data_IF_546428093770
#
_entry.id   IF_546428093770
#
_cell.length_a   1.000
_cell.length_b   1.000
_cell.length_c   1.000
_cell.angle_alpha   90.00
_cell.angle_beta   90.00
_cell.angle_gamma   90.00
#
_symmetry.space_group_name_H-M   'P 1'
#
loop_
_entity.id
_entity.type
_entity.pdbx_description
1 polymer ?
#
# COMPACT_ATOMS: atom_id res chain seq x y z
N UNK A 1 10.85 7.22 1.54
CA UNK A 1 11.19 7.08 0.69
C UNK A 1 9.87 7.74 -0.59
N UNK A 2 8.55 7.73 -0.27
CA UNK A 2 7.71 8.29 -1.05
C UNK A 2 7.27 10.06 -0.44
N UNK A 3 7.20 9.84 0.47
CA UNK A 3 7.24 11.64 0.96
C UNK A 3 8.72 12.31 -0.13
N UNK A 4 9.52 11.46 0.10
CA UNK A 4 10.75 12.25 -0.74
C UNK A 4 10.92 12.18 -2.28
N UNK A 5 10.24 11.22 -2.64
CA UNK A 5 9.73 11.37 -3.88
C UNK A 5 8.96 12.36 -4.31
N UNK A 6 7.85 12.50 -3.76
CA UNK A 6 6.89 14.02 -3.73
C UNK A 6 7.23 14.83 -3.35
N UNK A 7 8.32 15.41 -2.71
CA UNK A 7 8.85 16.51 -2.54
C UNK A 7 10.14 16.21 -3.61
N UNK A 8 10.19 15.84 -4.27
CA UNK A 8 11.33 16.16 -5.19
C UNK A 8 10.35 16.28 -6.58
N UNK A 9 9.47 15.80 -6.38
CA UNK A 9 8.42 16.58 -8.07
C UNK A 9 8.21 17.56 -7.72
N UNK A 10 7.58 17.74 -6.34
CA UNK A 10 7.64 19.17 -6.20
C UNK A 10 8.15 20.53 -6.39
N UNK A 11 9.48 20.28 -5.90
CA UNK A 11 11.08 20.53 -6.23
C UNK A 11 10.95 21.09 -7.53
N UNK A 12 11.55 19.88 -7.75
CA UNK A 12 11.30 19.82 -9.97
C UNK A 12 10.22 20.27 -10.77
N UNK A 13 9.17 20.48 -10.59
CA UNK A 13 8.07 21.03 -10.76
C UNK A 13 7.79 22.93 -10.30
N UNK A 14 9.10 23.18 -9.91
CA UNK A 14 9.28 24.55 -9.35
C UNK A 14 9.23 25.46 -10.90
N UNK A 15 10.15 24.61 -11.66
CA UNK A 15 10.46 25.24 -12.86
C UNK A 15 9.24 25.88 -13.54
N UNK A 16 8.30 25.09 -13.66
CA UNK A 16 6.95 25.61 -14.19
C UNK A 16 6.41 27.20 -13.87
N UNK A 17 6.92 27.40 -12.93
CA UNK A 17 7.17 29.12 -12.65
C UNK A 17 8.28 29.61 -13.02
N UNK A 18 7.18 30.70 -13.99
CA UNK A 18 8.07 31.34 -15.58
C UNK A 18 9.12 32.33 -14.74
N UNK A 19 10.60 31.85 -14.00
CA UNK A 19 11.27 32.44 -13.31
C UNK A 19 12.18 31.92 -14.40
N UNK A 20 13.72 32.71 -14.27
CA UNK A 20 14.95 32.75 -15.16
C UNK A 20 15.46 32.34 -14.58
N UNK A 21 15.98 30.26 -13.89
CA UNK A 21 16.35 29.88 -13.11
C UNK A 21 18.13 29.82 -14.27
N UNK A 22 18.89 29.71 -13.20
CA UNK A 22 20.69 29.49 -13.62
C UNK A 22 20.53 28.37 -14.45
N UNK A 23 21.60 27.91 -15.61
CA UNK A 23 21.89 27.43 -16.56
C UNK A 23 22.07 26.21 -15.60
N UNK A 24 23.04 25.85 -14.76
CA UNK A 24 22.70 25.30 -13.97
C UNK A 24 22.03 24.50 -12.75
N UNK A 25 21.28 25.32 -12.16
CA UNK A 25 20.18 25.13 -11.80
C UNK A 25 19.11 24.07 -12.46
N UNK A 26 18.59 25.08 -14.21
CA UNK A 26 18.12 23.67 -14.72
C UNK A 26 18.29 22.67 -15.28
N UNK A 27 19.71 22.84 -15.83
CA UNK A 27 20.88 21.40 -15.36
C UNK A 27 20.40 20.36 -15.02
N UNK A 28 20.48 20.64 -13.38
CA UNK A 28 20.25 19.80 -12.26
C UNK A 28 18.83 19.53 -12.29
N UNK A 29 17.88 20.64 -12.35
CA UNK A 29 16.71 20.10 -12.53
C UNK A 29 15.85 19.30 -13.64
N UNK A 30 16.29 19.34 -14.66
CA UNK A 30 16.70 18.54 -15.79
C UNK A 30 16.55 16.89 -15.42
N UNK A 31 18.01 16.77 -15.06
CA UNK A 31 18.00 15.03 -14.15
C UNK A 31 17.12 14.66 -13.48
N UNK A 32 17.05 15.87 -12.44
CA UNK A 32 15.98 15.31 -11.39
C UNK A 32 14.28 14.85 -11.53
N UNK A 33 14.00 15.73 -12.64
CA UNK A 33 12.65 15.72 -13.31
C UNK A 33 12.45 14.21 -13.42
N UNK A 34 13.16 13.76 -14.28
CA UNK A 34 12.91 12.05 -14.83
C UNK A 34 13.04 11.21 -13.73
N UNK A 35 13.93 12.07 -12.65
CA UNK A 35 13.92 10.93 -11.41
C UNK A 35 12.46 10.91 -10.91
N UNK A 36 11.90 11.93 -10.81
CA UNK A 36 10.59 12.94 -9.81
C UNK A 36 9.21 12.09 -10.78
N UNK A 37 9.38 12.20 -12.33
CA UNK A 37 8.29 11.48 -13.09
C UNK A 37 8.33 9.86 -12.83
N UNK A 38 9.01 9.40 -12.70
CA UNK A 38 9.74 7.74 -12.98
C UNK A 38 9.93 7.51 -14.41
N UNK A 39 10.19 8.42 -15.06
CA UNK A 39 10.14 8.71 -16.86
C UNK A 39 11.20 7.76 -17.08
N UNK A 40 11.25 6.90 -16.96
CA UNK A 40 12.37 5.27 -17.18
C UNK A 40 11.98 4.82 -18.25
N UNK A 41 10.47 4.19 -18.81
CA UNK A 41 10.49 3.74 -20.23
C UNK A 41 10.15 4.51 -21.04
N UNK A 42 11.03 4.58 -22.34
CA UNK A 42 10.39 5.38 -23.65
C UNK A 42 9.17 5.43 -24.19
N UNK A 43 7.93 6.15 -23.04
CA UNK A 43 6.79 5.47 -23.94
C UNK A 43 6.66 6.55 -24.72
N UNK A 44 7.20 7.40 -25.44
CA UNK A 44 6.54 8.26 -26.65
C UNK A 44 6.85 7.53 -27.67
N UNK A 45 7.93 6.53 -27.77
CA UNK A 45 7.69 5.28 -28.95
C UNK A 45 6.53 4.51 -29.21
N UNK A 46 6.02 4.09 -27.72
CA UNK A 46 4.85 2.95 -28.06
C UNK A 46 3.78 3.80 -28.22
N UNK A 47 3.26 5.11 -27.87
CA UNK A 47 2.38 5.42 -27.98
C UNK A 47 2.45 6.14 -29.50
N UNK A 48 3.80 6.63 -30.53
CA UNK A 48 3.58 6.60 -31.80
C UNK A 48 2.95 5.40 -32.54
N UNK A 49 3.28 4.43 -31.75
CA UNK A 49 2.79 3.18 -32.45
C UNK A 49 1.62 3.05 -32.60
N UNK A 50 0.78 2.76 -31.17
CA UNK A 50 -0.20 2.96 -30.91
C UNK A 50 -1.54 4.04 -31.02
N UNK A 51 -1.27 5.10 -31.41
CA UNK A 51 -2.33 6.44 -31.44
C UNK A 51 -1.30 7.52 -31.73
N UNK A 52 -2.45 7.77 -33.08
CA UNK A 52 -1.77 9.20 -33.87
C UNK A 52 -3.04 10.31 -33.45
N UNK A 53 -1.56 11.28 -33.32
CA UNK A 53 -1.94 13.03 -33.08
C UNK A 53 -1.98 13.47 -33.38
N UNK A 54 -2.38 15.00 -33.95
CA UNK A 54 -2.27 15.99 -34.50
C UNK A 54 -1.41 16.71 -34.10
N UNK A 55 -0.51 17.94 -34.53
CA UNK A 55 0.59 18.56 -34.34
C UNK A 55 0.27 19.72 -33.31
N UNK A 56 -0.90 20.01 -33.57
CA UNK A 56 -1.54 21.05 -32.78
C UNK A 56 -1.59 20.73 -31.19
N UNK A 57 -1.53 19.72 -31.07
CA UNK A 57 -1.28 18.99 -29.55
C UNK A 57 -0.27 18.84 -28.88
N UNK A 58 0.92 18.61 -29.74
CA UNK A 58 2.19 18.45 -29.42
C UNK A 58 3.30 20.21 -28.70
N UNK A 59 2.32 20.95 -29.14
CA UNK A 59 2.67 22.29 -28.40
C UNK A 59 2.44 21.73 -26.93
N UNK A 60 3.49 22.43 -25.88
CA UNK A 60 3.30 22.78 -24.53
C UNK A 60 2.72 23.97 -24.46
N UNK A 61 2.24 24.42 -23.25
CA UNK A 61 1.42 25.43 -22.37
C UNK A 61 2.35 26.99 -22.30
N UNK A 62 3.94 26.49 -22.60
CA UNK A 62 4.97 27.47 -22.44
C UNK A 62 5.80 26.86 -22.21
N UNK A 63 7.12 28.11 -22.97
CA UNK A 63 8.58 27.20 -21.94
C UNK A 63 9.11 26.94 -20.59
N UNK A 64 8.51 27.20 -20.14
CA UNK A 64 8.49 26.70 -18.66
C UNK A 64 7.62 25.60 -18.27
N UNK A 65 6.71 24.75 -18.59
CA UNK A 65 5.88 23.63 -19.07
C UNK A 65 6.68 23.04 -19.52
N UNK A 66 7.23 22.97 -20.80
CA UNK A 66 8.58 22.41 -21.35
C UNK A 66 9.66 21.82 -20.88
N UNK A 67 10.02 22.91 -19.89
CA UNK A 67 11.08 22.84 -19.04
C UNK A 67 11.44 21.71 -17.52
N UNK A 68 9.68 21.58 -17.50
CA UNK A 68 9.11 20.60 -16.49
C UNK A 68 8.32 19.54 -16.66
N UNK A 69 9.16 19.27 -18.54
CA UNK A 69 8.47 17.54 -18.79
C UNK A 69 7.12 17.52 -19.35
N UNK A 70 6.70 18.91 -19.54
CA UNK A 70 4.87 18.80 -20.34
C UNK A 70 5.42 19.24 -21.03
N UNK A 71 6.20 18.70 -22.37
CA UNK A 71 6.67 19.00 -23.31
C UNK A 71 5.13 19.44 -24.75
N UNK A 72 3.92 18.95 -24.33
CA UNK A 72 2.76 18.73 -24.90
C UNK A 72 1.26 18.97 -24.01
N UNK A 73 0.68 19.60 -24.84
CA UNK A 73 -0.76 19.22 -24.17
C UNK A 73 -1.62 18.68 -23.91
N UNK A 74 -0.95 17.40 -24.44
CA UNK A 74 -2.43 15.67 -24.67
C UNK A 74 -1.44 15.64 -23.54
N UNK A 75 -2.59 14.97 -22.74
CA UNK A 75 -2.98 14.83 -21.42
C UNK A 75 -2.16 13.19 -21.32
N UNK A 76 -2.57 12.27 -22.30
CA UNK A 76 -1.46 10.93 -22.84
C UNK A 76 0.20 10.86 -22.30
N UNK A 77 0.82 11.82 -23.49
CA UNK A 77 2.16 11.95 -23.94
C UNK A 77 2.81 12.94 -22.19
N UNK A 78 2.00 13.54 -21.57
CA UNK A 78 2.54 14.24 -20.51
C UNK A 78 2.68 12.78 -19.37
N UNK A 79 1.66 11.83 -19.26
CA UNK A 79 1.90 10.83 -18.65
C UNK A 79 3.55 10.11 -18.92
N UNK A 80 3.61 10.16 -19.60
CA UNK A 80 4.92 8.91 -20.40
C UNK A 80 4.70 8.00 -19.99
N UNK A 81 5.43 7.40 -19.09
CA UNK A 81 6.01 5.86 -18.38
C UNK A 81 4.69 5.93 -17.52
N UNK A 82 4.01 7.00 -16.88
CA UNK A 82 2.65 6.61 -16.13
C UNK A 82 1.81 6.20 -16.63
N UNK A 83 1.54 6.31 -18.09
CA UNK A 83 0.51 5.57 -18.81
C UNK A 83 0.82 3.95 -18.52
N UNK A 84 2.10 3.44 -18.97
CA UNK A 84 2.50 2.55 -19.18
C UNK A 84 1.75 2.01 -17.68
N UNK A 85 2.71 2.42 -16.30
CA UNK A 85 1.87 2.12 -15.13
C UNK A 85 0.54 1.78 -15.11
N UNK A 86 -0.19 2.51 -15.34
CA UNK A 86 -1.92 2.19 -15.09
C UNK A 86 -2.16 1.21 -16.10
N UNK A 87 -1.66 1.05 -17.42
CA UNK A 87 -1.88 -0.21 -17.95
C UNK A 87 -1.56 -2.05 -17.51
N UNK A 88 0.01 -1.69 -16.58
CA UNK A 88 0.34 -3.07 -16.19
C UNK A 88 -0.41 -3.27 -14.95
N UNK A 89 -0.81 -1.88 -13.86
CA UNK A 89 -1.57 -2.17 -13.07
C UNK A 89 -3.33 -2.83 -13.35
N UNK A 90 -3.53 -1.88 -14.74
CA UNK A 90 -4.91 -2.75 -15.05
C UNK A 90 -5.05 -4.07 -15.31
N UNK A 91 -3.84 -4.56 -15.90
CA UNK A 91 -4.05 -6.09 -16.15
C UNK A 91 -3.68 -6.85 -14.75
N UNK A 92 -2.72 -6.38 -14.27
CA UNK A 92 -2.54 -6.92 -12.76
C UNK A 92 -3.82 -7.35 -12.16
N UNK A 93 -4.69 -6.12 -11.83
CA UNK A 93 -6.02 -6.52 -11.60
C UNK A 93 -6.50 -6.90 -11.83
N UNK A 94 -6.60 -7.02 -13.41
CA UNK A 94 -7.68 -8.42 -14.06
C UNK A 94 -7.40 -9.56 -14.02
N UNK A 95 -5.67 -10.04 -14.17
CA UNK A 95 -5.30 -10.88 -13.76
C UNK A 95 -5.44 -11.55 -12.04
N UNK A 96 -5.70 -10.48 -11.52
CA UNK A 96 -6.11 -11.31 -9.96
C UNK A 96 -7.51 -11.70 -9.64
N UNK A 97 -8.16 -10.46 -10.40
CA UNK A 97 -9.84 -10.89 -10.86
C UNK A 97 -10.29 -11.96 -10.95
N UNK A 98 -9.57 -12.27 -12.67
CA UNK A 98 -10.07 -13.64 -13.03
C UNK A 98 -9.20 -14.87 -12.56
N UNK A 99 -8.21 -14.93 -11.29
CA UNK A 99 -7.80 -15.99 -10.17
C UNK A 99 -8.83 -15.96 -9.44
N UNK A 100 -9.34 -15.22 -8.86
CA UNK A 100 -10.68 -14.95 -7.59
C UNK A 100 -11.72 -16.07 -8.59
N UNK A 101 -12.28 -15.37 -9.74
CA UNK A 101 -13.21 -16.07 -10.78
C UNK A 101 -12.62 -17.97 -10.62
N UNK A 102 -12.05 -18.02 -11.40
CA UNK A 102 -11.48 -19.32 -11.32
C UNK A 102 -11.41 -20.18 -9.76
N UNK A 103 -10.81 -19.37 -9.06
CA UNK A 103 -10.92 -19.84 -7.78
C UNK A 103 -12.56 -19.93 -6.81
N UNK A 104 -13.49 -19.54 -7.24
CA UNK A 104 -14.97 -19.61 -7.06
C UNK A 104 -15.46 -20.57 -7.52
N UNK A 105 -15.12 -20.94 -8.87
CA UNK A 105 -15.41 -21.79 -9.87
C UNK A 105 -14.85 -23.41 -8.86
N UNK A 106 -13.81 -23.17 -8.56
CA UNK A 106 -13.11 -24.47 -8.36
C UNK A 106 -13.64 -25.45 -7.00
N UNK A 107 -14.46 -24.48 -6.37
CA UNK A 107 -14.74 -24.99 -4.92
C UNK A 107 -15.47 -26.77 -5.26
N UNK A 108 -15.85 -26.89 -6.29
CA UNK A 108 -16.18 -28.53 -6.57
C UNK A 108 -15.00 -29.83 -6.55
N UNK A 109 -13.85 -29.63 -6.96
CA UNK A 109 -13.32 -31.17 -7.42
C UNK A 109 -11.84 -31.32 -7.77
N UNK A 110 -10.92 -30.35 -7.02
CA UNK A 110 -9.62 -30.64 -7.18
C UNK A 110 -8.87 -29.96 -6.46
N UNK A 111 -7.55 -30.46 -5.74
CA UNK A 111 -6.35 -30.94 -5.04
C UNK A 111 -6.25 -30.06 -3.80
N UNK A 112 -5.71 -30.38 -2.58
CA UNK A 112 -5.88 -29.52 -1.16
C UNK A 112 -4.63 -29.14 -1.47
N UNK A 113 -3.35 -29.22 -1.29
CA UNK A 113 -2.56 -28.96 -0.99
C UNK A 113 -1.18 -27.77 -1.70
N UNK A 114 -1.83 -27.53 -3.25
CA UNK A 114 -1.09 -26.92 -4.11
C UNK A 114 -1.58 -25.46 -4.28
N UNK A 115 -3.36 -25.77 -4.52
CA UNK A 115 -4.06 -24.40 -4.51
C UNK A 115 -4.58 -24.03 -2.91
N UNK A 116 -4.27 -24.58 -1.47
CA UNK A 116 -4.21 -23.43 -0.73
C UNK A 116 -3.13 -22.43 -0.75
N UNK A 117 -2.08 -22.64 -0.92
CA UNK A 117 -0.73 -21.53 -1.26
C UNK A 117 -1.13 -20.53 -2.05
N UNK A 118 -1.76 -21.28 -2.77
CA UNK A 118 -2.21 -19.86 -4.71
C UNK A 118 -3.22 -19.43 -3.67
N UNK A 119 -4.00 -19.91 -3.26
CA UNK A 119 -5.61 -19.08 -2.36
C UNK A 119 -5.16 -18.19 -1.07
N UNK A 120 -4.35 -18.99 -0.48
CA UNK A 120 -3.77 -17.86 0.30
C UNK A 120 -3.11 -16.41 -0.45
N UNK A 121 -1.67 -16.56 -1.48
CA UNK A 121 -1.44 -15.73 -2.35
C UNK A 121 -2.47 -14.27 -3.02
N UNK A 122 -3.47 -15.28 -3.65
CA UNK A 122 -4.53 -14.89 -4.38
C UNK A 122 -5.25 -14.24 -3.47
N UNK A 123 -6.09 -14.49 -2.36
CA UNK A 123 -6.44 -13.62 -0.75
C UNK A 123 -5.77 -12.19 -0.11
N UNK A 124 -4.12 -12.68 -0.15
CA UNK A 124 -3.66 -11.80 0.48
C UNK A 124 -3.50 -10.46 -0.70
N UNK A 125 -3.02 -11.05 -1.92
CA UNK A 125 -2.90 -10.49 -3.08
C UNK A 125 -4.24 -8.93 -3.63
N UNK A 126 -5.18 -10.11 -3.46
CA UNK A 126 -6.41 -9.47 -3.25
C UNK A 126 -6.62 -8.13 -2.47
N UNK A 127 -6.56 -8.36 -0.90
CA UNK A 127 -6.57 -7.22 -0.26
C UNK A 127 -5.39 -5.89 -0.24
N UNK A 128 -4.54 -6.49 -0.56
CA UNK A 128 -3.31 -5.62 -0.66
C UNK A 128 -3.84 -4.57 -1.92
N UNK A 129 -4.12 -5.32 -3.40
CA UNK A 129 -5.06 -5.00 -4.58
C UNK A 129 -5.72 -3.60 -4.40
N UNK A 130 -7.21 -4.38 -3.68
CA UNK A 130 -8.20 -4.05 -3.66
C UNK A 130 -8.13 -2.59 -2.81
N UNK A 131 -7.43 -2.43 -2.05
CA UNK A 131 -7.08 -1.56 -0.78
C UNK A 131 -5.79 -0.24 -1.12
N UNK A 132 -5.32 -0.81 -1.42
CA UNK A 132 -3.79 -0.21 -1.26
C UNK A 132 -3.68 0.45 -2.76
N UNK A 133 -4.00 -0.93 -3.85
CA UNK A 133 -2.83 -0.65 -5.36
C UNK A 133 -3.58 0.70 -5.69
N UNK A 134 -4.90 1.21 -6.06
CA UNK A 134 -5.63 2.20 -6.25
C UNK A 134 -5.05 3.89 -5.62
N UNK A 135 -4.86 3.62 -4.39
CA UNK A 135 -4.63 4.70 -3.77
C UNK A 135 -2.68 4.99 -3.63
N UNK A 136 -2.18 4.18 -3.78
CA UNK A 136 -1.33 4.22 -4.06
C UNK A 136 -0.50 4.95 -5.87
N UNK A 137 -1.64 4.39 -6.77
CA UNK A 137 -1.11 4.82 -7.79
C UNK A 137 -1.73 5.93 -8.05
N UNK A 138 -2.90 6.53 -7.09
CA UNK A 138 -3.22 8.07 -7.00
C UNK A 138 -2.63 8.67 -6.62
N UNK A 139 -1.88 8.64 -5.03
CA UNK A 139 -0.92 9.22 -4.38
C UNK A 139 -0.02 9.32 -5.59
N UNK A 140 1.11 8.36 -6.19
CA UNK A 140 1.99 8.32 -6.98
C UNK A 140 2.44 9.18 -7.86
N UNK A 141 1.15 9.35 -8.54
CA UNK A 141 1.05 10.47 -10.00
C UNK A 141 0.02 11.20 -9.60
N UNK A 142 -0.83 11.24 -8.39
CA UNK A 142 -1.77 12.67 -8.23
C UNK A 142 -0.79 14.01 -9.26
N UNK A 143 0.19 14.47 -8.91
CA UNK A 143 1.03 15.70 -9.20
C UNK A 143 0.64 15.73 -11.05
N UNK A 144 1.28 14.39 -11.73
CA UNK A 144 1.31 14.61 -12.75
C UNK A 144 -0.01 14.47 -13.54
N UNK A 145 -0.25 13.48 -13.02
CA UNK A 145 -2.18 13.72 -13.65
C UNK A 145 -2.90 14.74 -13.65
N UNK A 146 -2.79 15.27 -12.69
CA UNK A 146 -3.54 16.54 -12.28
C UNK A 146 -2.96 17.94 -13.07
N UNK A 147 -1.93 17.99 -13.04
CA UNK A 147 -1.52 19.02 -14.31
C UNK A 147 -1.65 18.54 -15.47
N UNK A 148 -1.36 17.34 -15.98
CA UNK A 148 -1.74 17.10 -17.71
C UNK A 148 -3.14 17.14 -17.46
N UNK A 149 -3.77 16.83 -16.47
CA UNK A 149 -5.65 17.16 -16.99
C UNK A 149 -6.41 18.31 -17.08
N UNK A 150 -5.55 19.25 -16.29
CA UNK A 150 -5.68 21.08 -15.88
C UNK A 150 -5.31 21.50 -17.38
N UNK A 151 -3.76 21.08 -17.62
CA UNK A 151 -2.92 21.52 -19.22
C UNK A 151 -4.01 21.59 -20.09
N UNK A 152 -4.54 20.43 -20.38
CA UNK A 152 -5.31 19.58 -21.62
C UNK A 152 -6.85 20.47 -21.53
N UNK A 153 -7.35 20.95 -20.16
CA UNK A 153 -8.71 21.31 -20.32
C UNK A 153 -8.26 22.75 -20.76
N UNK A 154 -7.77 23.52 -20.66
CA UNK A 154 -7.66 24.93 -21.37
C UNK A 154 -7.45 25.08 -22.13
N UNK A 155 -7.52 24.03 -23.06
CA UNK A 155 -7.91 24.45 -24.58
C UNK A 155 -8.97 23.38 -25.06
N UNK A 156 -9.85 23.68 -25.53
CA UNK A 156 -11.09 23.68 -26.67
C UNK A 156 -11.19 21.58 -26.88
N UNK A 157 -11.61 21.11 -26.14
CA UNK A 157 -11.59 19.71 -26.17
C UNK A 157 -11.61 20.00 -28.09
N UNK A 158 -10.80 18.63 -28.50
CA UNK A 158 -10.64 18.79 -29.59
C UNK A 158 -11.10 17.20 -29.77
N UNK A 159 -11.59 16.83 -30.99
CA UNK A 159 -12.16 15.46 -31.48
C UNK A 159 -11.96 15.06 -32.62
N UNK A 160 -10.89 15.37 -33.03
CA UNK A 160 -10.52 15.67 -34.71
C UNK A 160 -9.86 14.17 -34.85
N UNK A 161 -8.99 13.66 -33.86
CA UNK A 161 -8.43 11.96 -34.42
C UNK A 161 -8.46 11.51 -33.31
N UNK A 162 -7.90 10.12 -33.33
CA UNK A 162 -8.16 9.31 -32.38
C UNK A 162 -7.45 9.30 -31.18
N UNK A 163 -6.58 9.98 -31.37
CA UNK A 163 -5.42 10.10 -29.68
C UNK A 163 -5.92 11.02 -29.47
N UNK A 164 -6.47 12.82 -29.79
CA UNK A 164 -6.94 13.54 -29.16
C UNK A 164 -8.24 12.87 -28.66
N UNK A 165 -9.63 11.89 -28.85
CA UNK A 165 -10.63 11.83 -28.53
C UNK A 165 -10.47 11.45 -27.03
N UNK A 166 -9.57 10.01 -27.31
CA UNK A 166 -8.85 9.16 -26.10
C UNK A 166 -7.86 10.44 -24.88
N UNK A 167 -7.41 11.60 -25.70
CA UNK A 167 -6.61 11.90 -24.81
C UNK A 167 -7.83 13.24 -23.95
N UNK A 168 -8.87 13.60 -24.46
CA UNK A 168 -9.60 14.58 -23.83
C UNK A 168 -10.46 13.70 -22.99
N UNK A 169 -11.15 12.40 -23.68
CA UNK A 169 -11.95 11.49 -22.41
C UNK A 169 -10.41 11.11 -21.29
N UNK A 170 -9.36 11.02 -21.57
CA UNK A 170 -8.63 10.49 -20.43
C UNK A 170 -8.50 12.14 -19.77
N UNK A 171 -8.36 12.96 -19.82
CA UNK A 171 -8.21 14.27 -19.33
C UNK A 171 -9.68 14.40 -18.36
N UNK A 172 -10.92 14.69 -18.80
CA UNK A 172 -11.99 14.18 -18.31
C UNK A 172 -11.71 13.58 -17.10
N UNK A 173 -11.72 11.98 -17.38
CA UNK A 173 -11.60 11.51 -15.98
C UNK A 173 -10.32 11.68 -15.13
N UNK A 174 -9.48 12.50 -15.88
CA UNK A 174 -7.68 12.56 -14.65
C UNK A 174 -8.88 13.93 -13.93
N UNK A 175 -9.25 14.53 -14.39
CA UNK A 175 -9.63 15.86 -13.58
C UNK A 175 -10.96 15.36 -12.53
N UNK A 176 -11.51 14.45 -13.10
CA UNK A 176 -12.67 14.10 -12.05
C UNK A 176 -12.08 13.06 -11.08
N UNK A 177 -10.88 12.49 -11.10
CA UNK A 177 -9.93 11.89 -10.29
C UNK A 177 -9.06 12.63 -9.68
N UNK A 178 -8.80 13.82 -9.88
CA UNK A 178 -7.83 15.51 -9.10
C UNK A 178 -9.14 15.73 -8.36
N UNK A 179 -10.63 16.09 -8.66
CA UNK A 179 -10.85 16.40 -7.37
C UNK A 179 -11.86 15.58 -6.99
N UNK A 180 -12.00 14.54 -7.14
CA UNK A 180 -12.57 13.18 -6.48
C UNK A 180 -11.63 12.28 -5.37
N UNK A 181 -10.56 12.34 -6.15
CA UNK A 181 -9.21 11.71 -5.16
C UNK A 181 -9.02 11.88 -3.35
N UNK A 182 -9.06 13.31 -2.99
CA UNK A 182 -9.31 13.44 -1.67
C UNK A 182 -10.37 12.76 -0.78
N UNK A 183 -11.49 13.29 -1.31
CA UNK A 183 -12.62 12.53 -0.61
C UNK A 183 -12.32 11.00 -0.71
N UNK A 184 -12.24 10.71 -2.07
CA UNK A 184 -12.15 9.09 -2.05
C UNK A 184 -10.85 8.31 -1.01
N UNK A 185 -9.84 8.99 -0.77
CA UNK A 185 -8.94 9.00 0.05
C UNK A 185 -9.14 8.99 1.46
N UNK A 186 -10.39 9.64 1.53
CA UNK A 186 -10.52 10.20 3.06
C UNK A 186 -11.86 9.05 3.61
N UNK A 187 -12.58 8.55 2.42
CA UNK A 187 -13.60 7.94 2.64
C UNK A 187 -12.88 6.12 3.41
N UNK A 188 -12.04 5.92 1.83
CA UNK A 188 -11.00 4.94 1.68
C UNK A 188 -10.86 4.41 3.44
N UNK A 189 -9.98 5.41 3.74
CA UNK A 189 -9.52 5.20 5.14
C UNK A 189 -10.35 5.33 6.05
N UNK A 190 -11.24 6.13 6.22
CA UNK A 190 -12.45 5.69 7.15
C UNK A 190 -12.91 4.55 7.12
N UNK A 191 -13.52 3.60 6.04
CA UNK A 191 -14.15 2.74 5.76
C UNK A 191 -13.11 1.20 6.54
N UNK A 192 -11.84 1.65 5.77
CA UNK A 192 -10.83 0.99 6.64
C UNK A 192 -10.39 0.57 8.37
N UNK A 193 -10.80 1.77 8.25
CA UNK A 193 -10.45 1.95 9.80
C UNK A 193 -11.34 1.50 10.46
N UNK A 194 -12.80 1.28 9.93
CA UNK A 194 -13.64 0.80 10.81
C UNK A 194 -13.67 -0.89 10.65
N UNK A 195 -13.03 -1.49 9.92
CA UNK A 195 -13.27 -2.89 9.43
C UNK A 195 -12.04 -3.38 9.36
N UNK A 196 -11.12 -3.20 9.73
CA UNK A 196 -9.65 -3.81 9.58
C UNK A 196 -8.81 -3.30 11.15
N UNK A 197 -8.50 -3.99 11.55
CA UNK A 197 -7.64 -4.04 13.25
C UNK A 197 -6.72 -3.14 13.09
N UNK A 198 -6.81 -2.24 13.32
CA UNK A 198 -5.42 -1.49 13.15
C UNK A 198 -3.96 -1.78 13.27
N UNK A 199 -3.86 -3.11 13.73
CA UNK A 199 -2.55 -3.69 13.98
C UNK A 199 -1.70 -4.32 12.76
N UNK A 200 -2.64 -4.24 11.91
CA UNK A 200 -2.46 -4.91 10.33
C UNK A 200 -1.90 -4.23 9.18
N UNK A 201 -0.96 -2.99 9.37
CA UNK A 201 -0.57 -1.98 9.02
C UNK A 201 0.22 -2.39 7.55
N UNK A 202 0.52 -3.75 7.89
CA UNK A 202 1.90 -3.70 6.92
C UNK A 202 1.94 -3.98 5.36
N UNK A 203 2.57 -3.00 4.55
CA UNK A 203 1.60 -2.40 3.51
C UNK A 203 0.86 -1.63 3.03
N UNK A 204 0.48 -0.88 3.90
CA UNK A 204 -1.11 -0.08 3.84
C UNK A 204 -0.28 1.19 3.96
N UNK A 205 -1.31 2.25 2.98
CA UNK A 205 -0.99 3.75 3.41
C UNK A 205 -0.74 4.44 4.50
N UNK A 206 -1.66 4.05 5.19
CA UNK A 206 -1.83 4.50 6.83
C UNK A 206 -1.00 3.45 8.08
N UNK A 207 0.41 3.07 7.18
CA UNK A 207 1.59 2.51 7.81
C UNK A 207 2.69 3.58 8.22
N UNK A 208 2.24 3.74 9.66
CA UNK A 208 3.44 4.73 10.02
C UNK A 208 2.43 6.14 10.49
N UNK A 209 1.27 6.22 9.83
CA UNK A 209 0.21 7.12 10.42
C UNK A 209 0.11 7.11 12.24
N UNK A 210 -0.42 8.08 12.86
CA UNK A 210 -0.58 8.19 14.00
C UNK A 210 -2.71 8.29 14.18
N UNK A 211 -3.14 7.99 15.10
CA UNK A 211 -4.64 7.59 14.92
C UNK A 211 -5.03 9.07 14.58
N UNK A 212 -4.42 10.16 15.21
CA UNK A 212 -4.80 12.23 14.76
C UNK A 212 -4.32 12.20 12.84
N UNK A 213 -3.36 11.42 13.10
CA UNK A 213 -2.63 11.27 11.32
C UNK A 213 -3.47 10.85 10.24
N UNK A 214 -4.41 9.93 10.46
CA UNK A 214 -5.90 9.26 9.47
C UNK A 214 -5.45 10.29 8.57
N UNK A 215 -5.95 11.36 8.81
CA UNK A 215 -6.50 12.47 7.50
C UNK A 215 -5.30 13.12 7.03
N UNK A 216 -4.23 12.24 7.04
CA UNK A 216 -2.91 12.98 6.22
C UNK A 216 -2.68 12.91 5.03
N UNK A 217 -3.03 11.35 4.76
CA UNK A 217 -3.47 11.39 2.84
C UNK A 217 -4.16 12.23 2.39
N UNK A 218 -5.55 12.56 2.49
CA UNK A 218 -6.47 13.54 2.04
C UNK A 218 -5.81 14.87 1.76
N UNK A 219 -5.31 15.58 3.38
CA UNK A 219 -4.78 16.69 3.62
C UNK A 219 -3.57 16.85 2.55
N UNK A 220 -2.64 15.94 2.56
CA UNK A 220 -1.87 15.97 1.08
C UNK A 220 -2.06 15.56 -0.28
N UNK A 221 -3.14 15.46 -0.56
CA UNK A 221 -3.68 15.24 -1.77
C UNK A 221 -4.62 16.70 -1.69
N UNK A 222 -5.22 17.32 -0.79
CA UNK A 222 -5.78 19.10 -1.21
C UNK A 222 -4.47 19.66 -1.29
N UNK A 223 -3.09 19.71 -0.38
CA UNK A 223 -2.42 20.22 -0.62
C UNK A 223 -1.79 20.41 -2.36
N UNK A 224 -1.84 19.19 -2.56
CA UNK A 224 -0.76 18.98 -3.96
C UNK A 224 -2.10 19.78 -4.68
N UNK A 225 -3.12 19.37 -4.81
CA UNK A 225 -4.36 19.80 -5.86
C UNK A 225 -4.43 21.77 -5.53
N UNK A 226 -4.38 21.93 -4.66
CA UNK A 226 -3.71 23.71 -4.69
C UNK A 226 -2.78 24.13 -5.16
N UNK A 227 -2.08 23.63 -5.10
CA UNK A 227 -0.90 23.93 -5.44
C UNK A 227 -0.44 24.06 -6.88
N UNK A 228 -0.92 23.03 -7.33
CA UNK A 228 -1.14 22.84 -8.95
C UNK A 228 -2.31 24.24 -9.50
N UNK A 229 -3.18 24.22 -8.50
CA UNK A 229 -3.88 25.37 -9.18
C UNK A 229 -3.35 26.61 -9.82
N UNK A 230 -2.64 26.56 -8.34
CA UNK A 230 -1.59 27.66 -8.27
C UNK A 230 -0.37 28.15 -9.58
N UNK A 231 -0.05 26.95 -9.62
CA UNK A 231 0.74 26.60 -10.76
C UNK A 231 0.46 26.88 -12.29
N UNK A 232 -1.11 26.63 -12.80
CA UNK A 232 -1.96 26.79 -13.82
C UNK A 232 -2.41 27.64 -13.69
N UNK A 233 -3.27 28.47 -13.44
CA UNK A 233 -4.40 29.64 -13.46
C UNK A 233 -3.15 30.65 -12.66
N UNK A 234 -2.27 30.86 -12.23
CA UNK A 234 -1.12 32.11 -12.45
C UNK A 234 -0.25 32.07 -12.51
N UNK A 235 -0.06 31.16 -14.13
CA UNK A 235 1.39 31.11 -14.73
C UNK A 235 1.76 32.44 -14.94
N UNK A 236 1.18 33.60 -15.15
CA UNK A 236 1.42 35.07 -15.76
C UNK A 236 1.86 35.76 -14.88
N UNK A 237 2.07 35.34 -13.25
CA UNK A 237 2.48 36.23 -11.95
C UNK A 237 2.91 35.04 -11.01
N UNK A 238 4.54 34.91 -11.89
CA UNK A 238 5.71 34.23 -10.87
C UNK A 238 5.61 34.56 -9.31
N UNK A 239 5.36 35.97 -8.93
CA UNK A 239 5.80 36.35 -7.59
C UNK A 239 4.62 36.40 -6.91
N UNK A 240 3.49 35.76 -7.23
CA UNK A 240 1.66 35.51 -7.12
C UNK A 240 1.89 34.31 -6.36
N UNK A 241 2.06 33.53 -7.82
CA UNK A 241 2.27 32.23 -7.32
C UNK A 241 3.69 31.20 -6.11
N UNK A 242 4.70 32.05 -6.59
CA UNK A 242 5.95 31.77 -5.26
C UNK A 242 4.76 32.51 -3.85
N UNK A 243 4.49 33.55 -3.71
CA UNK A 243 3.94 33.93 -2.10
C UNK A 243 3.02 33.10 -1.72
N UNK A 244 1.95 32.14 -2.71
CA UNK A 244 1.02 31.33 -2.31
C UNK A 244 1.17 29.99 -1.57
N UNK A 245 2.55 29.60 -3.00
CA UNK A 245 2.40 28.58 -2.59
C UNK A 245 3.88 28.46 -1.30
N UNK A 246 4.60 29.85 -1.10
CA UNK A 246 4.93 29.56 0.23
C UNK A 246 3.99 29.72 1.31
N UNK A 247 3.34 30.68 1.28
CA UNK A 247 2.14 30.40 2.75
C UNK A 247 1.15 28.77 2.75
N UNK A 248 0.69 28.07 1.43
CA UNK A 248 0.64 27.03 1.87
C UNK A 248 1.63 25.79 2.18
N UNK A 249 2.36 26.16 1.87
CA UNK A 249 3.93 25.13 2.70
C UNK A 249 3.86 25.68 3.96
N UNK A 250 3.86 26.98 4.64
CA UNK A 250 3.64 27.20 5.81
C UNK A 250 2.27 26.48 6.48
N UNK A 251 1.41 26.57 6.26
CA UNK A 251 -0.14 25.80 6.61
C UNK A 251 0.59 24.68 6.77
N UNK A 252 0.94 23.85 5.76
CA UNK A 252 1.59 22.30 5.75
C UNK A 252 2.23 22.57 7.32
N UNK A 253 3.39 22.95 7.30
CA UNK A 253 4.40 23.06 8.42
C UNK A 253 3.57 23.45 9.92
N UNK A 254 2.46 23.85 9.99
CA UNK A 254 2.03 24.47 10.89
C UNK A 254 1.10 23.21 11.01
N UNK A 255 0.15 22.42 9.94
CA UNK A 255 -0.63 21.22 10.68
C UNK A 255 0.73 19.90 10.60
N UNK A 256 1.80 19.73 10.54
CA UNK A 256 2.95 18.48 10.90
C UNK A 256 3.24 19.25 12.48
N UNK A 257 3.31 20.27 13.17
CA UNK A 257 3.84 20.77 14.17
C UNK A 257 2.57 20.19 15.05
N UNK A 258 1.81 20.53 14.96
CA UNK A 258 0.66 21.06 15.62
C UNK A 258 -0.52 19.44 15.77
N UNK A 259 -0.13 18.33 14.77
CA UNK A 259 -1.11 17.06 14.53
C UNK A 259 0.07 15.93 14.76
N UNK A 260 1.13 16.22 14.56
CA UNK A 260 1.77 15.32 14.72
C UNK A 260 1.60 14.12 13.66
N UNK A 261 1.25 14.19 12.38
CA UNK A 261 0.83 12.72 11.70
C UNK A 261 1.60 11.56 11.57
N UNK A 262 2.24 11.41 12.25
CA UNK A 262 3.44 10.11 12.13
C UNK A 262 3.48 9.59 13.45
N UNK A 263 3.07 8.26 13.99
CA UNK A 263 3.66 7.95 14.92
C UNK A 263 5.07 7.95 15.31
N UNK A 264 6.04 7.70 14.70
CA UNK A 264 7.51 8.09 15.04
C UNK A 264 7.63 9.42 15.12
N UNK A 265 8.53 10.01 16.21
CA UNK A 265 8.77 11.43 16.18
C UNK A 265 9.72 11.92 14.91
N UNK A 266 10.74 11.06 14.39
CA UNK A 266 11.57 11.28 13.67
C UNK A 266 11.31 11.28 12.04
N UNK A 267 9.88 10.45 11.81
CA UNK A 267 9.19 11.10 10.98
C UNK A 267 8.37 12.21 10.56
N UNK A 268 7.23 12.19 11.85
CA UNK A 268 7.48 13.78 11.48
C UNK A 268 8.38 14.91 11.74
N UNK A 269 9.60 14.89 12.34
CA UNK A 269 10.67 15.64 11.91
C UNK A 269 11.48 15.90 10.56
N UNK A 270 11.23 14.37 10.24
CA UNK A 270 11.84 14.74 8.42
C UNK A 270 10.58 15.22 7.57
N UNK A 271 9.23 14.74 7.57
CA UNK A 271 8.36 15.59 6.82
C UNK A 271 8.51 17.12 7.34
N UNK A 272 8.70 17.70 8.31
CA UNK A 272 8.85 18.83 8.97
C UNK A 272 10.17 19.63 8.25
N UNK A 273 11.62 18.77 8.22
CA UNK A 273 12.26 19.24 7.52
C UNK A 273 12.08 19.39 6.17
N UNK A 274 11.70 18.40 5.44
CA UNK A 274 10.79 18.59 3.71
C UNK A 274 10.23 19.79 3.60
N UNK A 275 9.62 20.18 4.33
CA UNK A 275 8.42 21.17 3.96
C UNK A 275 9.36 22.91 4.28
N UNK A 276 10.43 22.74 5.03
CA UNK A 276 10.81 23.73 5.08
C UNK A 276 11.81 23.99 3.92
N UNK A 277 12.68 22.99 3.46
CA UNK A 277 13.29 23.19 2.26
C UNK A 277 12.34 23.42 1.55
N UNK A 278 11.27 23.09 1.19
CA UNK A 278 10.23 23.61 -0.03
C UNK A 278 10.38 25.20 0.53
N UNK A 279 10.12 25.74 1.48
CA UNK A 279 9.75 27.02 1.56
C UNK A 279 10.85 27.91 1.53
N UNK A 280 12.16 27.03 1.93
CA UNK A 280 13.38 28.00 1.66
C UNK A 280 13.74 28.04 0.47
N UNK A 281 13.86 26.81 -0.96
CA UNK A 281 13.54 26.58 -1.97
C UNK A 281 12.97 27.74 -2.62
N UNK A 282 11.26 27.93 -2.50
CA UNK A 282 10.66 29.51 -2.86
C UNK A 282 10.96 30.57 -2.48
N UNK A 283 11.83 31.05 -1.51
CA UNK A 283 11.85 32.23 -0.73
C UNK A 283 13.08 32.53 -1.50
N UNK A 284 14.14 31.57 -2.05
CA UNK A 284 15.08 32.14 -2.84
C UNK A 284 14.67 31.98 -4.24
N UNK A 285 13.95 31.36 -5.09
CA UNK A 285 13.40 31.37 -6.61
C UNK A 285 12.86 32.89 -6.53
N UNK A 286 11.61 33.55 -4.91
CA UNK A 286 11.19 34.90 -5.17
C UNK A 286 12.80 35.71 -5.86
N UNK A 287 13.96 36.01 -5.19
CA UNK A 287 15.10 36.76 -5.54
C UNK A 287 15.32 36.92 -7.17
N UNK A 288 14.63 35.73 -7.82
CA UNK A 288 14.63 35.66 -9.06
C UNK A 288 13.97 36.03 -10.15
N UNK A 289 12.46 36.81 -9.16
CA UNK A 289 11.87 37.42 -9.70
C UNK A 289 12.06 38.76 -10.63
N UNK A 290 11.93 39.58 -11.32
CA UNK A 290 11.82 40.76 -12.06
C UNK A 290 11.89 41.65 -11.05
N UNK A 291 11.60 41.68 -10.20
CA UNK A 291 11.57 42.50 -8.88
C UNK A 291 13.27 43.11 -8.49
N UNK A 292 14.67 42.51 -8.81
CA UNK A 292 15.30 42.27 -8.39
C UNK A 292 16.69 42.33 -9.43
N UNK A 293 17.02 43.77 -9.78
CA UNK A 293 18.32 43.78 -10.80
C UNK A 293 19.72 43.50 -10.32
N UNK A 294 19.82 42.91 -8.90
CA UNK A 294 21.10 42.99 -8.59
C UNK A 294 21.87 41.96 -9.03
N UNK A 295 22.99 41.96 -9.68
CA UNK A 295 23.18 40.23 -10.16
C UNK A 295 24.44 39.96 -9.23
N UNK A 296 24.90 40.30 -7.99
CA UNK A 296 25.57 39.52 -6.67
C UNK A 296 24.47 38.86 -6.32
N UNK A 297 23.66 39.89 -5.68
CA UNK A 297 22.51 38.97 -4.80
C UNK A 297 21.78 37.14 -5.83
N UNK A 298 21.82 37.48 -7.23
CA UNK A 298 21.52 36.54 -8.40
C UNK A 298 22.41 35.37 -7.46
N UNK A 299 23.26 35.76 -8.42
CA UNK A 299 24.69 34.71 -7.60
C UNK A 299 24.61 33.78 -6.60
N UNK A 300 24.72 34.69 -5.47
CA UNK A 300 24.66 33.98 -3.80
C UNK A 300 23.02 33.02 -3.82
N UNK A 301 22.32 33.68 -4.52
CA UNK A 301 20.83 32.94 -4.34
C UNK A 301 20.75 31.43 -5.04
N UNK A 302 21.63 31.50 -6.18
CA UNK A 302 22.18 30.72 -7.14
C UNK A 302 22.71 29.42 -6.66
N UNK A 303 23.39 29.63 -5.43
CA UNK A 303 24.32 28.95 -4.59
C UNK A 303 23.56 28.22 -3.74
N UNK A 304 22.31 29.01 -3.22
CA UNK A 304 21.66 28.14 -1.98
C UNK A 304 20.64 27.74 -2.90
N UNK A 305 20.41 27.47 -4.14
CA UNK A 305 19.00 27.18 -4.60
C UNK A 305 20.42 25.63 -4.62
N UNK A 306 21.39 25.81 -5.44
CA UNK A 306 22.16 24.54 -5.90
C UNK A 306 21.90 23.66 -4.68
N UNK A 307 22.45 24.17 -3.50
CA UNK A 307 22.81 23.68 -2.15
C UNK A 307 21.50 22.87 -1.18
N UNK A 308 20.26 23.75 -1.63
CA UNK A 308 19.35 23.26 -1.49
C UNK A 308 18.88 21.74 -2.48
N UNK A 309 18.76 22.24 -3.79
CA UNK A 309 18.72 20.87 -4.40
C UNK A 309 19.37 19.74 -4.30
N UNK A 310 20.65 19.86 -3.93
CA UNK A 310 21.73 19.07 -3.31
C UNK A 310 21.66 18.43 -2.23
N UNK A 311 21.56 19.32 -1.40
CA UNK A 311 20.76 19.06 -0.10
C UNK A 311 19.64 17.67 -0.23
N UNK A 312 18.48 18.13 -0.75
CA UNK A 312 17.12 17.39 -0.74
C UNK A 312 18.08 16.08 -1.79
N UNK A 313 18.56 15.88 -3.25
CA UNK A 313 19.02 14.80 -3.37
C UNK A 313 19.79 13.91 -2.43
N UNK A 314 21.02 14.54 -1.47
CA UNK A 314 22.08 13.92 -0.83
C UNK A 314 21.00 13.52 0.76
N UNK A 315 20.19 13.86 0.90
CA UNK A 315 19.28 13.54 2.57
C UNK A 315 18.40 12.14 2.30
N UNK A 316 17.99 12.20 1.00
CA UNK A 316 16.83 10.85 0.62
C UNK A 316 18.46 9.44 0.91
N UNK A 317 18.82 9.34 0.32
CA UNK A 317 20.26 8.11 0.00
C UNK A 317 20.44 8.47 1.39
N UNK A 318 20.96 9.43 2.60
CA UNK A 318 21.99 9.51 3.77
C UNK A 318 20.52 9.11 4.80
N UNK A 319 19.69 9.58 4.52
CA UNK A 319 18.29 9.79 5.75
C UNK A 319 17.78 8.10 5.74
N UNK A 320 17.87 7.34 4.12
CA UNK A 320 18.05 5.86 3.93
C UNK A 320 18.69 4.83 4.97
N UNK A 321 20.10 5.24 4.38
CA UNK A 321 21.59 4.93 5.30
C UNK A 321 21.50 5.29 6.57
N UNK A 322 20.70 6.24 7.23
CA UNK A 322 20.94 6.40 8.18
C UNK A 322 19.93 5.59 9.54
N UNK A 323 18.87 5.41 8.59
CA UNK A 323 17.38 4.93 9.28
C UNK A 323 18.33 3.48 8.79
N UNK A 324 18.28 2.96 8.19
CA UNK A 324 19.31 1.35 7.73
C UNK A 324 20.34 1.49 9.10
N UNK A 325 21.20 1.90 9.34
CA UNK A 325 22.15 2.19 10.47
C UNK A 325 21.60 1.93 11.80
N UNK A 326 20.67 2.83 12.48
CA UNK A 326 20.07 2.92 13.63
C UNK A 326 18.62 1.51 13.44
N UNK A 327 18.18 1.07 12.54
CA UNK A 327 17.93 -0.50 12.09
C UNK A 327 18.73 -0.94 13.10
N UNK A 328 19.92 -1.32 12.71
CA UNK A 328 21.00 -2.39 12.49
C UNK A 328 21.91 -1.93 14.39
N UNK A 329 21.85 -0.36 14.87
CA UNK A 329 22.27 -0.73 16.12
C UNK A 329 21.08 -0.32 17.11
N UNK A 330 19.69 -0.66 16.94
CA UNK A 330 18.67 -0.54 17.82
C UNK A 330 17.56 -1.73 17.30
N UNK A 331 18.01 -2.72 16.87
CA UNK A 331 16.76 -3.73 17.30
C UNK A 331 15.95 -3.18 18.85
N UNK A 332 14.91 -2.79 18.90
CA UNK A 332 15.00 -2.15 20.50
C UNK A 332 14.67 -3.86 21.45
N UNK A 333 15.22 -4.05 22.84
CA UNK A 333 14.96 -5.07 23.19
C UNK A 333 13.54 -5.04 23.59
N UNK A 334 12.83 -4.40 23.61
CA UNK A 334 11.11 -4.14 23.66
C UNK A 334 10.58 -5.00 22.14
N UNK A 335 11.59 -4.98 20.71
CA UNK A 335 10.86 -5.95 20.07
C UNK A 335 11.41 -7.41 20.13
N UNK A 336 12.60 -8.16 21.22
CA UNK A 336 13.08 -9.11 21.23
C UNK A 336 11.86 -9.61 22.50
N UNK A 337 11.42 -8.27 23.45
CA UNK A 337 10.65 -8.52 24.70
C UNK A 337 9.18 -9.43 24.19
N UNK A 338 9.05 -8.73 23.53
CA UNK A 338 7.73 -8.98 22.16
C UNK A 338 7.59 -9.70 22.01
N UNK A 339 8.61 -10.20 21.54
CA UNK A 339 8.90 -11.32 20.33
C UNK A 339 9.07 -12.69 21.57
N UNK A 340 9.47 -12.72 22.58
CA UNK A 340 9.51 -13.96 23.34
C UNK A 340 8.77 -13.90 24.56
N UNK A 341 7.61 -12.79 24.63
CA UNK A 341 6.35 -12.81 25.21
C UNK A 341 5.73 -13.19 24.70
N UNK A 342 5.49 -13.33 23.10
CA UNK A 342 4.39 -13.33 22.11
C UNK A 342 4.95 -15.26 21.97
N UNK A 343 6.15 -15.59 21.64
CA UNK A 343 6.49 -17.04 22.41
C UNK A 343 5.77 -17.81 22.83
N UNK A 344 6.14 -17.48 24.13
CA UNK A 344 5.92 -17.82 25.82
C UNK A 344 4.59 -17.94 26.12
N UNK A 345 3.46 -16.98 25.11
CA UNK A 345 2.27 -17.44 24.82
C UNK A 345 1.29 -18.50 23.95
N UNK A 346 2.52 -18.39 22.61
CA UNK A 346 2.28 -19.98 21.96
C UNK A 346 2.57 -20.81 22.47
N UNK A 347 3.85 -20.92 23.17
CA UNK A 347 4.53 -22.16 24.06
C UNK A 347 2.71 -22.32 25.03
N UNK A 348 2.60 -21.56 26.03
CA UNK A 348 1.50 -21.58 26.75
C UNK A 348 0.54 -22.32 26.09
N UNK A 349 -0.10 -21.70 24.91
CA UNK A 349 -1.38 -22.10 24.07
C UNK A 349 -1.19 -23.65 23.73
N UNK A 350 0.10 -24.10 23.43
CA UNK A 350 0.71 -25.12 22.48
C UNK A 350 0.46 -26.29 23.94
N UNK A 351 1.07 -26.02 25.28
CA UNK A 351 0.63 -26.59 26.14
C UNK A 351 -0.57 -27.16 26.89
N UNK A 352 -1.28 -26.19 26.72
CA UNK A 352 -2.57 -26.34 27.40
C UNK A 352 -3.46 -27.12 26.14
N UNK A 353 -3.29 -26.85 24.49
CA UNK A 353 -3.68 -27.69 23.97
C UNK A 353 -3.09 -28.98 23.70
N UNK A 354 -1.87 -29.75 24.06
CA UNK A 354 -1.16 -30.88 24.24
C UNK A 354 -2.19 -31.68 25.53
N UNK A 355 -2.29 -30.44 26.63
CA UNK A 355 -3.07 -31.47 28.01
C UNK A 355 -4.35 -31.59 27.70
N UNK A 356 -5.15 -31.01 26.64
CA UNK A 356 -6.33 -30.85 26.22
C UNK A 356 -6.78 -32.44 25.62
N UNK A 357 -5.43 -32.18 24.21
CA UNK A 357 -5.65 -34.05 24.07
C UNK A 357 -5.15 -35.00 24.98
N UNK A 358 -4.09 -34.90 25.57
CA UNK A 358 -3.64 -35.96 26.23
C UNK A 358 -4.75 -36.27 27.14
N UNK A 359 -5.52 -35.45 27.82
CA UNK A 359 -6.98 -35.58 28.81
C UNK A 359 -8.20 -36.15 27.51
N UNK A 360 -8.02 -36.03 26.72
CA UNK A 360 -8.89 -36.77 25.77
C UNK A 360 -8.50 -38.09 25.28
N UNK A 361 -7.09 -38.21 25.24
CA UNK A 361 -6.55 -39.86 24.75
C UNK A 361 -6.81 -40.37 25.93
N UNK A 362 -6.71 -39.92 27.24
CA UNK A 362 -6.88 -40.93 28.33
C UNK A 362 -7.74 -41.29 28.61
N UNK A 363 -9.30 -40.42 28.22
CA UNK A 363 -10.78 -40.94 28.19
C UNK A 363 -11.19 -41.93 27.38
N UNK A 364 -10.60 -41.38 25.98
CA UNK A 364 -10.42 -43.00 25.22
C UNK A 364 -9.92 -44.34 25.80
N UNK A 365 -8.91 -43.65 26.01
CA UNK A 365 -8.70 -45.44 26.61
C UNK A 365 -8.99 -45.84 27.47
N UNK A 366 -9.66 -45.19 28.39
CA UNK A 366 -10.07 -45.88 29.67
C UNK A 366 -11.62 -46.50 29.28
N UNK A 367 -12.11 -45.68 27.59
CA UNK A 367 -13.64 -45.86 27.03
C UNK A 367 -13.23 -47.62 26.44
N UNK A 368 -11.60 -47.42 25.83
CA UNK A 368 -11.46 -48.78 24.96
C UNK A 368 -11.27 -49.81 25.86
N UNK A 369 -10.37 -49.61 27.45
CA UNK A 369 -10.85 -50.58 28.20
C UNK A 369 -11.90 -51.20 28.68
N UNK A 370 -12.64 -50.50 29.23
CA UNK A 370 -13.88 -50.94 29.42
C UNK A 370 -15.11 -51.16 27.99
N UNK A 371 -14.91 -51.19 26.90
CA UNK A 371 -15.40 -51.48 25.92
C UNK A 371 -14.37 -53.12 25.76
N UNK A 372 -13.55 -53.29 25.92
CA UNK A 372 -13.22 -54.62 25.98
C UNK A 372 -12.96 -55.58 27.32
N UNK A 373 -13.63 -54.77 28.41
CA UNK A 373 -13.90 -55.40 29.37
C UNK A 373 -15.00 -55.88 29.45
N UNK A 374 -16.21 -55.47 29.00
CA UNK A 374 -17.43 -55.18 28.50
C UNK A 374 -17.84 -56.86 27.37
N UNK A 375 -16.39 -56.55 26.35
CA UNK A 375 -16.79 -57.80 25.73
C UNK A 375 -15.82 -59.13 26.07
N UNK A 376 -15.40 -59.10 27.28
CA UNK A 376 -14.62 -59.75 27.82
C UNK A 376 -15.66 -60.71 28.78
N UNK A 377 -15.91 -59.99 29.31
CA UNK A 377 -17.58 -60.71 30.24
C UNK A 377 -18.65 -61.02 29.05
N UNK A 378 -19.47 -60.44 28.04
CA UNK A 378 -20.17 -61.00 27.27
C UNK A 378 -19.32 -62.10 26.45
N UNK A 379 -17.97 -62.72 26.09
CA UNK A 379 -17.61 -63.86 25.62
C UNK A 379 -17.49 -64.48 27.01
N UNK A 380 -17.13 -64.32 28.09
CA UNK A 380 -17.11 -64.99 29.21
C UNK A 380 -18.29 -66.33 29.53
N UNK A 381 -19.85 -64.83 29.05
CA UNK A 381 -21.31 -65.41 29.58
C UNK A 381 -21.67 -66.05 28.14
N UNK A 382 -21.18 -66.16 26.99
CA UNK A 382 -21.58 -67.01 26.12
C UNK A 382 -20.36 -68.20 26.03
N UNK A 383 -19.67 -68.14 26.28
CA UNK A 383 -18.59 -69.20 26.76
C UNK A 383 -19.04 -70.14 27.89
N UNK A 384 -19.53 -69.64 29.15
CA UNK A 384 -20.48 -70.88 30.02
C UNK A 384 -21.21 -71.23 29.79
N UNK A 385 -21.83 -70.81 28.91
CA UNK A 385 -23.71 -71.08 28.13
C UNK A 385 -23.60 -72.61 27.31
N UNK A 386 -23.27 -73.89 27.55
CA UNK A 386 -23.59 -75.16 27.11
C UNK A 386 -23.72 -75.93 28.17
N UNK A 387 -25.01 -75.08 29.28
CA UNK A 387 -25.58 -75.98 29.30
C UNK A 387 -27.09 -75.18 30.42
N UNK A 388 -28.13 -75.69 30.51
CA UNK A 388 -29.29 -74.41 31.00
C UNK A 388 -29.55 -73.19 29.75
N UNK A 389 -29.92 -73.60 28.85
CA UNK A 389 -31.01 -72.35 27.97
C UNK A 389 -32.36 -73.05 28.75
N UNK A 390 -32.38 -71.79 29.63
CA UNK A 390 -33.88 -71.22 30.14
C UNK A 390 -33.65 -70.10 30.72
N UNK A 391 -34.27 -69.03 31.20
CA UNK A 391 -34.20 -67.66 31.43
C UNK A 391 -32.62 -66.99 30.82
N UNK A 392 -32.70 -65.91 29.56
CA UNK A 392 -32.14 -64.93 29.49
C UNK A 392 -33.08 -63.93 28.50
N UNK A 393 -33.67 -63.39 28.72
CA UNK A 393 -35.34 -62.16 28.24
C UNK A 393 -34.94 -61.36 28.83
N UNK A 394 -33.94 -60.94 29.72
CA UNK A 394 -34.06 -59.49 30.70
C UNK A 394 -32.99 -58.70 29.79
N UNK A 395 -31.47 -58.94 28.99
CA UNK A 395 -30.52 -58.49 28.91
C UNK A 395 -30.50 -57.97 27.18
N UNK A 396 -31.97 -57.94 26.46
CA UNK A 396 -31.84 -57.41 25.14
C UNK A 396 -32.10 -55.52 25.30
N UNK A 397 -32.21 -55.12 26.82
CA UNK A 397 -32.80 -53.85 26.98
C UNK A 397 -31.49 -52.90 27.29
N UNK A 398 -30.07 -53.30 27.24
CA UNK A 398 -28.95 -52.25 27.59
C UNK A 398 -28.34 -51.82 26.20
N UNK A 399 -28.85 -52.05 25.14
CA UNK A 399 -28.40 -52.13 23.19
C UNK A 399 -28.90 -50.72 23.39
N UNK A 400 -29.99 -49.50 23.93
CA UNK A 400 -30.71 -48.80 23.54
C UNK A 400 -30.30 -47.35 24.28
N UNK A 401 -29.10 -47.57 24.67
CA UNK A 401 -29.27 -46.38 25.95
C UNK A 401 -27.49 -45.49 25.49
N UNK A 402 -27.47 -46.22 24.70
CA UNK A 402 -26.29 -45.39 23.81
C UNK A 402 -26.17 -44.66 22.30
N UNK A 403 -27.34 -44.08 22.33
CA UNK A 403 -27.61 -43.25 20.97
C UNK A 403 -28.01 -41.85 21.88
N UNK A 404 -26.52 -41.15 23.12
CA UNK A 404 -26.59 -39.84 23.05
C UNK A 404 -25.71 -38.98 21.93
N UNK A 405 -26.63 -38.21 21.48
CA UNK A 405 -25.60 -36.97 20.86
C UNK A 405 -24.41 -36.94 21.02
N UNK A 406 -23.28 -36.66 19.90
CA UNK A 406 -22.10 -35.72 19.39
C UNK A 406 -22.26 -35.26 18.18
N UNK A 407 -23.14 -34.58 17.84
CA UNK A 407 -23.40 -33.86 17.37
C UNK A 407 -23.40 -32.30 17.61
N UNK A 408 -22.39 -31.58 16.65
CA UNK A 408 -22.00 -30.39 17.42
C UNK A 408 -20.88 -30.14 18.14
N UNK A 409 -19.82 -30.36 17.61
CA UNK A 409 -18.33 -29.32 17.57
C UNK A 409 -17.63 -29.58 16.53
N UNK A 410 -18.27 -28.85 15.48
CA UNK A 410 -17.25 -28.08 14.24
C UNK A 410 -16.11 -27.64 15.17
N UNK A 411 -14.81 -28.00 15.14
CA UNK A 411 -13.42 -27.41 15.48
C UNK A 411 -12.72 -27.73 14.06
N UNK A 412 -12.92 -26.72 13.50
CA UNK A 412 -11.94 -26.75 12.30
C UNK A 412 -10.48 -26.64 12.64
N UNK A 413 -10.63 -28.17 12.64
CA UNK A 413 -8.93 -28.44 13.44
C UNK A 413 -7.52 -28.72 11.95
N UNK A 414 -7.29 -27.76 11.02
CA UNK A 414 -6.76 -27.10 10.40
C UNK A 414 -5.12 -27.27 11.00
N UNK A 415 -4.95 -28.63 11.13
CA UNK A 415 -3.36 -29.32 11.58
C UNK A 415 -3.49 -30.61 11.48
N UNK A 416 -2.79 -31.17 10.87
CA UNK A 416 -2.58 -32.28 10.23
C UNK A 416 -1.57 -33.10 10.87
N UNK A 417 -1.83 -33.66 12.20
CA UNK A 417 -1.10 -34.65 12.55
C UNK A 417 -1.63 -36.06 13.12
N UNK A 418 -0.14 -36.60 12.05
CA UNK A 418 -1.14 -38.28 11.94
C UNK A 418 0.05 -38.57 13.20
N UNK A 419 -1.06 -39.11 14.65
CA UNK A 419 -0.60 -39.43 15.49
C UNK A 419 -1.19 -41.33 15.60
N UNK A 420 0.13 -41.78 15.44
CA UNK A 420 0.28 -43.36 15.23
C UNK A 420 0.45 -43.97 16.78
N UNK A 421 -0.37 -44.71 17.20
CA UNK A 421 -0.61 -45.59 18.54
C UNK A 421 -0.07 -46.37 17.82
N UNK A 422 1.18 -46.73 18.99
CA UNK A 422 1.60 -48.51 18.96
C UNK A 422 1.47 -48.67 20.23
N UNK A 423 1.11 -49.56 20.98
CA UNK A 423 0.59 -50.36 22.17
C UNK A 423 1.54 -49.69 23.18
N UNK A 424 2.85 -49.72 22.85
CA UNK A 424 3.99 -49.44 23.67
C UNK A 424 4.71 -48.70 24.05
N UNK A 425 4.68 -47.21 23.38
CA UNK A 425 5.01 -46.48 22.95
C UNK A 425 5.09 -45.36 22.18
N UNK A 426 5.29 -43.89 23.09
CA UNK A 426 4.69 -42.77 22.51
C UNK A 426 6.12 -41.98 21.48
N UNK A 427 6.39 -42.06 20.52
CA UNK A 427 7.76 -41.74 19.77
C UNK A 427 6.80 -40.45 18.73
N UNK A 428 7.14 -39.25 19.12
CA UNK A 428 7.10 -37.92 18.09
C UNK A 428 8.29 -38.50 16.52
N UNK A 429 7.52 -38.72 15.73
CA UNK A 429 8.55 -38.29 14.53
C UNK A 429 7.75 -37.09 13.66
N UNK A 430 8.70 -36.23 13.70
CA UNK A 430 8.88 -35.43 12.94
C UNK A 430 8.93 -35.50 11.70
N UNK A 431 8.06 -34.98 10.46
CA UNK A 431 7.64 -35.12 9.08
C UNK A 431 7.92 -33.61 8.61
#
# INVERSE_FOLDING_TARGET
MWGMLENLRRLTSLSIISVKLPVLTSLINKYLLQFSQMDILPADKIEEYFLVFDEISDESLGPSFEGAGFDSRNALRNLGSGFLYIIISLMYCSLIFFAKLVNFSSQGYFSVNVFSFLRKVINSSYQQIFWSLPLRMIMQQYFIYSISAFSNTQIQINYSTSGEQLASATSLAMMGIAFGAPLFAAIIIFFRHSLVDFSERFGTLTEGLSEQGLYNTPIELIHTLVSIVIYIYLRQTAGIQITLLYFISLLKQAYIIFISPYERPIDNKIALLNELILSAYLMTIMFFTDANGNTDILHICDFVLLSIASLVAALGPMIVKVLSYLKSEKMPEDYFEAQTKNNQKYESKLETKHLVIMKAVKKNSKMQKSKRLVKAIIKKIKGNGKKKAKRVNEITQVESICAIDVTNNNIDNDDNYCYRIDENNLQLSKH
#
